data_IF_724109498002
#
_entry.id   IF_724109498002
#
_cell.length_a   1.000
_cell.length_b   1.000
_cell.length_c   1.000
_cell.angle_alpha   90.00
_cell.angle_beta   90.00
_cell.angle_gamma   90.00
#
_symmetry.space_group_name_H-M   'P 1'
#
loop_
_entity.id
_entity.type
_entity.pdbx_description
1 polymer ?
#
# COMPACT_ATOMS: atom_id res chain seq x y z
N UNK A 1 -4.94 12.91 -14.54
CA UNK A 1 -4.47 14.17 -14.05
C UNK A 1 -2.94 14.31 -12.83
N UNK A 2 -2.24 15.10 -12.68
CA UNK A 2 -1.36 15.45 -12.32
C UNK A 2 -1.30 16.31 -11.16
N UNK A 3 -0.97 16.58 -10.15
CA UNK A 3 -1.25 17.18 -9.05
C UNK A 3 0.11 17.02 -8.24
N UNK A 4 0.53 18.70 -7.64
CA UNK A 4 1.67 18.89 -6.75
C UNK A 4 1.04 18.42 -5.59
N UNK A 5 1.99 17.83 -4.76
CA UNK A 5 1.72 17.44 -3.09
C UNK A 5 2.59 18.01 -2.36
N UNK A 6 2.18 19.10 -1.09
CA UNK A 6 2.24 19.51 -0.41
C UNK A 6 4.04 18.82 0.13
N UNK A 7 4.88 19.98 -0.03
CA UNK A 7 7.00 18.71 0.66
C UNK A 7 6.82 19.29 1.30
N UNK A 8 6.39 18.99 2.99
CA UNK A 8 7.14 19.12 3.82
C UNK A 8 8.33 18.74 4.33
N UNK A 9 9.10 19.05 5.17
CA UNK A 9 11.14 18.92 5.57
C UNK A 9 10.53 17.29 5.62
N UNK A 10 11.46 15.97 5.76
CA UNK A 10 11.45 14.94 6.69
C UNK A 10 11.22 15.17 8.02
N UNK A 11 11.97 16.31 8.86
CA UNK A 11 12.14 16.36 9.89
C UNK A 11 10.68 16.61 10.43
N UNK A 12 9.86 17.62 9.95
CA UNK A 12 8.40 18.34 10.36
C UNK A 12 7.69 17.16 10.18
N UNK A 13 7.82 15.68 9.32
CA UNK A 13 6.97 15.15 9.07
C UNK A 13 7.10 13.86 10.47
N UNK A 14 8.36 13.39 10.43
CA UNK A 14 8.58 12.45 11.68
C UNK A 14 8.39 13.22 12.73
N UNK A 15 8.89 14.33 12.86
CA UNK A 15 8.18 15.00 14.65
C UNK A 15 6.54 14.69 14.46
N UNK A 16 6.04 15.39 13.81
CA UNK A 16 4.68 14.63 13.84
C UNK A 16 3.95 13.43 13.82
N UNK A 17 4.28 12.85 13.18
CA UNK A 17 4.48 10.87 13.30
C UNK A 17 4.35 10.67 14.91
N UNK A 18 6.17 11.09 15.33
CA UNK A 18 5.94 10.69 16.59
C UNK A 18 5.37 11.26 17.44
N UNK A 19 5.27 12.72 17.58
CA UNK A 19 4.33 12.87 18.58
C UNK A 19 2.89 12.67 18.45
N UNK A 20 2.14 12.03 17.33
CA UNK A 20 0.59 11.85 17.19
C UNK A 20 1.06 10.11 18.22
N UNK A 21 1.98 9.34 17.47
CA UNK A 21 1.72 7.62 17.76
C UNK A 21 2.06 7.43 19.22
N UNK A 22 3.26 8.29 19.84
CA UNK A 22 2.83 8.43 21.30
C UNK A 22 1.53 8.21 22.36
N UNK A 23 0.93 8.43 21.37
CA UNK A 23 -0.58 8.51 22.05
C UNK A 23 -1.55 7.10 21.77
N UNK A 24 -0.73 6.36 20.86
CA UNK A 24 -0.73 5.28 20.26
C UNK A 24 -0.20 3.79 20.78
N UNK A 25 0.86 3.84 21.15
CA UNK A 25 2.18 3.13 21.22
C UNK A 25 2.89 3.34 22.52
N UNK A 26 3.41 2.74 23.38
CA UNK A 26 4.37 2.13 24.32
C UNK A 26 5.17 3.11 24.23
N UNK A 27 6.08 2.89 23.15
CA UNK A 27 7.49 2.99 22.42
C UNK A 27 7.30 4.02 21.30
N UNK A 28 7.92 4.51 21.05
CA UNK A 28 7.83 5.14 19.57
C UNK A 28 9.43 6.03 18.97
N UNK A 29 9.50 6.13 18.21
CA UNK A 29 11.26 6.30 17.68
C UNK A 29 10.78 6.70 16.01
N UNK A 30 10.54 8.17 16.02
CA UNK A 30 10.78 8.54 14.65
C UNK A 30 12.50 9.45 13.92
N UNK A 31 13.10 8.58 13.03
CA UNK A 31 14.39 9.55 12.77
C UNK A 31 14.10 9.47 11.36
N UNK A 32 14.95 10.31 10.84
CA UNK A 32 15.68 10.54 9.66
C UNK A 32 17.29 9.27 9.16
N UNK A 33 16.66 8.30 8.59
CA UNK A 33 18.12 7.62 8.07
C UNK A 33 18.12 7.72 6.22
N UNK A 34 19.29 7.04 6.56
CA UNK A 34 19.92 6.41 5.19
C UNK A 34 19.13 5.17 4.35
N UNK A 35 17.91 4.77 3.51
CA UNK A 35 17.34 4.09 2.68
C UNK A 35 17.99 2.70 3.22
N UNK A 36 17.58 1.82 3.77
CA UNK A 36 18.42 0.14 3.81
C UNK A 36 18.12 -0.06 2.62
N UNK A 37 18.89 -1.00 1.76
CA UNK A 37 19.13 -1.69 0.45
C UNK A 37 17.41 -2.45 1.18
N UNK A 38 16.56 -2.27 -0.08
CA UNK A 38 15.26 -2.63 0.07
C UNK A 38 15.24 -4.37 -0.72
N UNK A 39 16.52 -4.75 -1.49
CA UNK A 39 16.29 -5.64 -1.95
C UNK A 39 16.93 -6.64 -1.53
N UNK A 40 17.01 -6.47 -0.66
CA UNK A 40 17.80 -7.44 0.85
C UNK A 40 16.43 -7.86 1.87
N UNK A 41 16.40 -9.44 2.28
CA UNK A 41 16.32 -9.60 3.20
C UNK A 41 15.67 -8.20 4.75
N UNK A 42 14.80 -8.70 5.33
CA UNK A 42 13.32 -9.42 5.07
C UNK A 42 12.81 -8.71 3.89
N UNK A 43 12.94 -7.46 3.42
CA UNK A 43 11.92 -6.82 2.43
C UNK A 43 11.83 -7.26 1.28
N UNK A 44 12.94 -7.87 0.69
CA UNK A 44 12.94 -8.52 -1.03
C UNK A 44 12.26 -7.92 -1.84
N UNK A 45 12.27 -6.62 -2.31
CA UNK A 45 11.66 -5.85 -3.40
C UNK A 45 12.61 -5.51 -4.07
N UNK A 46 11.88 -4.89 -5.57
CA UNK A 46 12.73 -4.96 -6.63
C UNK A 46 13.43 -3.52 -7.11
N UNK A 47 13.02 -2.91 -6.05
CA UNK A 47 13.90 -1.82 -5.64
C UNK A 47 14.74 -1.67 -4.34
N UNK A 48 16.03 -0.99 -4.53
CA UNK A 48 16.91 -0.64 -3.42
C UNK A 48 16.80 0.67 -2.50
N UNK A 49 16.19 1.39 -3.35
CA UNK A 49 15.85 2.33 -2.53
C UNK A 49 14.36 3.33 -2.42
N UNK A 50 13.92 3.98 -1.97
CA UNK A 50 13.02 4.98 -1.66
C UNK A 50 12.60 6.02 -2.31
N UNK A 51 13.86 6.39 -2.77
CA UNK A 51 13.92 8.08 -3.46
C UNK A 51 14.01 8.46 -5.14
N UNK A 52 14.51 9.54 -5.59
CA UNK A 52 14.13 9.90 -6.24
C UNK A 52 12.83 10.66 -6.92
N UNK A 53 12.30 10.60 -8.15
CA UNK A 53 10.67 11.16 -8.26
C UNK A 53 9.74 10.78 -7.40
N UNK A 54 9.59 10.92 -6.02
CA UNK A 54 8.67 10.32 -5.38
C UNK A 54 7.44 10.51 -6.23
N UNK A 55 6.14 9.39 -6.85
CA UNK A 55 5.13 9.83 -7.49
C UNK A 55 3.67 9.13 -6.66
N UNK A 56 3.02 9.51 -6.09
CA UNK A 56 1.64 8.29 -5.77
C UNK A 56 0.80 8.38 -7.31
N UNK A 57 0.28 7.17 -7.25
CA UNK A 57 -0.40 6.93 -8.84
C UNK A 57 -1.62 6.30 -7.91
N UNK A 58 -3.08 7.09 -8.04
CA UNK A 58 -4.34 6.44 -7.99
C UNK A 58 -4.79 6.51 -8.93
N UNK A 59 -5.06 4.58 -9.17
CA UNK A 59 -5.84 4.05 -10.16
C UNK A 59 -7.10 3.64 -10.12
N UNK A 60 -8.22 4.16 -10.87
CA UNK A 60 -9.58 3.81 -10.73
C UNK A 60 -9.78 4.21 -9.21
N UNK A 61 -11.21 3.27 -9.16
CA UNK A 61 -11.62 3.43 -7.49
C UNK A 61 -12.16 2.70 -6.71
N UNK A 62 -12.02 2.54 -5.60
CA UNK A 62 -13.37 1.54 -4.83
C UNK A 62 -15.12 1.58 -5.27
N UNK A 63 -15.22 2.15 -6.33
CA UNK A 63 -16.25 2.93 -6.87
C UNK A 63 -16.51 1.26 -8.05
N UNK A 64 -15.82 1.25 -8.11
CA UNK A 64 -15.35 0.34 -9.30
C UNK A 64 -15.20 -1.25 -8.55
N UNK A 65 -15.03 -1.23 -7.84
CA UNK A 65 -15.22 -2.62 -7.08
C UNK A 65 -16.64 -2.56 -6.41
N UNK A 66 -17.09 -1.71 -5.36
CA UNK A 66 -18.43 -1.80 -4.86
C UNK A 66 -19.59 -0.17 -5.16
N UNK A 67 -20.96 -1.04 -5.21
CA UNK A 67 -21.66 -2.19 -4.65
C UNK A 67 -21.65 -3.25 -5.57
N UNK A 68 -21.04 -2.58 -6.59
CA UNK A 68 -21.46 -3.73 -8.27
C UNK A 68 -20.30 -3.48 -8.86
N UNK A 69 -19.45 -4.55 -9.16
CA UNK A 69 -17.94 -3.95 -9.90
C UNK A 69 -18.14 -4.46 -11.00
N UNK A 70 -17.55 -3.19 -11.75
CA UNK A 70 -16.96 -2.87 -13.08
C UNK A 70 -16.33 -3.53 -13.49
N UNK A 71 -16.45 -4.88 -14.04
CA UNK A 71 -15.31 -5.49 -14.62
C UNK A 71 -14.75 -5.31 -15.72
N UNK A 72 -15.16 -4.09 -16.65
CA UNK A 72 -14.38 -3.72 -17.62
C UNK A 72 -13.62 -2.88 -17.21
N UNK A 73 -12.95 -2.59 -16.08
CA UNK A 73 -12.19 -1.82 -15.47
C UNK A 73 -10.66 -2.17 -15.64
N UNK A 74 -9.55 -2.55 -16.65
CA UNK A 74 -8.00 -2.98 -16.82
C UNK A 74 -7.41 -2.11 -17.18
N UNK A 75 -6.34 -2.03 -16.63
CA UNK A 75 -5.21 -1.41 -16.39
C UNK A 75 -3.67 -2.44 -16.24
N UNK A 76 -2.71 -1.64 -16.84
CA UNK A 76 -1.23 -2.13 -17.35
C UNK A 76 -0.55 -0.92 -15.87
N UNK A 77 0.29 -1.27 -15.12
CA UNK A 77 1.44 -1.21 -14.84
C UNK A 77 2.37 -0.12 -15.83
N UNK A 78 2.47 -0.48 -16.93
CA UNK A 78 3.46 -0.01 -17.91
C UNK A 78 2.98 1.72 -18.27
N UNK A 79 1.59 1.80 -18.77
CA UNK A 79 1.05 3.15 -18.38
C UNK A 79 0.94 4.17 -17.23
N UNK A 80 0.70 2.87 -16.26
CA UNK A 80 1.13 4.22 -15.45
C UNK A 80 2.47 4.75 -15.08
N UNK A 81 3.61 3.65 -15.46
CA UNK A 81 4.88 4.17 -15.62
C UNK A 81 5.34 5.67 -16.55
N UNK A 82 4.79 5.68 -17.80
CA UNK A 82 4.29 6.78 -19.10
C UNK A 82 3.66 7.67 -17.95
N UNK A 83 2.72 7.53 -17.40
CA UNK A 83 1.68 8.52 -16.61
C UNK A 83 2.14 9.17 -15.52
N UNK A 84 3.23 8.71 -14.32
CA UNK A 84 3.83 9.61 -14.00
C UNK A 84 5.44 10.22 -14.13
N UNK A 85 5.51 9.40 -15.83
CA UNK A 85 6.64 10.45 -16.31
C UNK A 85 8.12 9.84 -15.57
N UNK A 86 7.76 8.55 -15.22
CA UNK A 86 9.17 7.83 -14.68
C UNK A 86 9.70 6.72 -15.57
N UNK A 87 11.00 7.28 -16.57
CA UNK A 87 11.55 5.98 -17.38
C UNK A 87 12.16 4.94 -17.33
N UNK A 88 13.04 5.36 -15.62
CA UNK A 88 13.84 4.14 -14.77
C UNK A 88 13.11 4.52 -13.57
N UNK A 89 12.81 3.24 -12.91
CA UNK A 89 12.36 3.37 -11.75
C UNK A 89 11.59 1.89 -11.29
N UNK A 90 10.61 2.03 -10.07
CA UNK A 90 10.01 0.57 -9.52
C UNK A 90 8.74 1.38 -8.79
N UNK A 91 7.56 0.61 -8.68
CA UNK A 91 6.53 0.80 -8.36
C UNK A 91 6.02 -0.57 -7.08
N UNK A 92 5.90 0.34 -6.02
CA UNK A 92 5.22 -0.70 -5.07
C UNK A 92 4.05 -0.40 -4.78
N UNK A 93 3.11 -1.53 -4.19
CA UNK A 93 1.66 -0.74 -3.43
C UNK A 93 0.53 -1.95 -3.26
N UNK A 94 -0.67 -1.22 -3.49
CA UNK A 94 -2.09 -2.52 -3.49
C UNK A 94 -2.59 -2.28 -4.38
N UNK A 95 -3.47 -3.26 -4.87
CA UNK A 95 -4.26 -2.91 -6.03
C UNK A 95 -5.27 -4.51 -6.45
N UNK A 96 -5.75 -4.56 -7.01
CA UNK A 96 -6.81 -5.73 -7.27
C UNK A 96 -5.99 -6.58 -8.73
N UNK A 97 -6.06 -7.77 -8.39
CA UNK A 97 -5.06 -8.74 -9.21
C UNK A 97 -6.11 -8.77 -10.78
N UNK A 98 -5.16 -9.23 -11.97
CA UNK A 98 -6.05 -9.28 -13.66
C UNK A 98 -6.88 -10.56 -13.34
N UNK A 99 -8.49 -10.47 -12.68
CA UNK A 99 -9.34 -11.71 -12.72
C UNK A 99 -9.93 -11.98 -14.23
N UNK A 100 -9.33 -10.85 -14.90
CA UNK A 100 -9.69 -11.10 -16.41
C UNK A 100 -8.59 -12.12 -17.29
N UNK A 101 -7.56 -12.46 -16.74
CA UNK A 101 -6.51 -13.65 -17.26
C UNK A 101 -6.45 -14.61 -16.26
N UNK A 102 -6.70 -14.09 -14.80
CA UNK A 102 -6.25 -15.86 -13.92
C UNK A 102 -7.53 -16.20 -13.30
N UNK A 103 -8.62 -16.01 -13.81
CA UNK A 103 -10.10 -16.42 -13.98
C UNK A 103 -10.08 -16.05 -12.14
N UNK A 104 -9.67 -15.38 -11.38
CA UNK A 104 -10.12 -15.52 -10.23
C UNK A 104 -10.07 -13.77 -9.51
N UNK A 105 -10.61 -13.78 -8.53
CA UNK A 105 -10.05 -12.30 -8.00
C UNK A 105 -8.76 -12.64 -6.75
N UNK A 106 -8.21 -11.29 -6.91
CA UNK A 106 -7.23 -11.68 -6.17
C UNK A 106 -6.57 -10.21 -5.59
N UNK A 107 -5.91 -10.16 -4.24
CA UNK A 107 -5.22 -8.82 -3.67
C UNK A 107 -3.53 -9.26 -4.48
N UNK A 108 -3.46 -7.82 -5.12
CA UNK A 108 -2.43 -7.49 -5.49
C UNK A 108 -1.38 -7.34 -5.01
N UNK A 109 -0.52 -7.52 -4.86
CA UNK A 109 0.89 -6.76 -3.91
C UNK A 109 1.65 -6.52 -5.20
N UNK A 110 1.48 -5.45 -5.38
CA UNK A 110 2.37 -4.59 -6.45
C UNK A 110 3.97 -4.34 -6.08
N UNK A 111 5.00 -5.16 -6.82
CA UNK A 111 6.36 -5.01 -6.83
C UNK A 111 6.93 -5.11 -7.88
N UNK A 112 7.03 -4.14 -8.94
CA UNK A 112 7.57 -4.05 -9.76
C UNK A 112 8.56 -3.16 -10.70
N UNK A 113 9.59 -3.56 -10.90
CA UNK A 113 10.50 -2.18 -11.60
C UNK A 113 10.37 -2.36 -13.67
N UNK A 114 10.91 -0.62 -14.05
CA UNK A 114 10.70 -0.82 -15.13
C UNK A 114 12.13 0.13 -15.68
N UNK A 115 12.69 -0.10 -16.73
CA UNK A 115 13.61 0.27 -17.75
C UNK A 115 13.48 0.84 -18.72
N UNK A 116 12.53 2.05 -19.53
CA UNK A 116 12.80 2.24 -20.81
C UNK A 116 11.38 1.94 -21.15
N UNK A 117 10.58 1.80 -20.29
CA UNK A 117 8.83 0.95 -20.70
C UNK A 117 9.21 0.16 -20.69
N UNK A 118 9.95 -1.27 -20.92
CA UNK A 118 10.26 -2.24 -20.35
C UNK A 118 10.07 -2.80 -18.70
N UNK A 119 9.62 -4.16 -18.47
CA UNK A 119 9.54 -4.55 -17.41
C UNK A 119 11.24 -5.19 -16.93
N UNK A 120 11.88 -4.79 -16.03
CA UNK A 120 13.10 -5.36 -15.97
C UNK A 120 13.39 -6.27 -14.54
N UNK A 121 12.13 -6.32 -13.58
CA UNK A 121 11.89 -7.38 -12.81
C UNK A 121 10.75 -7.22 -12.22
N UNK A 122 9.74 -8.25 -12.34
CA UNK A 122 8.36 -8.53 -11.67
C UNK A 122 8.47 -9.46 -10.11
N UNK A 123 8.38 -9.07 -9.15
CA UNK A 123 8.07 -9.38 -7.66
C UNK A 123 6.70 -9.63 -7.19
N UNK A 124 5.38 -9.08 -8.12
CA UNK A 124 4.79 -8.80 -7.76
C UNK A 124 4.26 -10.47 -7.34
N UNK A 125 2.73 -10.03 -6.06
CA UNK A 125 1.99 -11.27 -5.39
C UNK A 125 1.01 -11.28 -5.79
N UNK A 126 -0.03 -12.27 -6.46
CA UNK A 126 -1.50 -12.37 -5.92
C UNK A 126 -1.75 -13.10 -4.97
N UNK A 127 -2.65 -12.59 -3.65
CA UNK A 127 -3.33 -13.51 -2.98
C UNK A 127 -4.75 -13.50 -3.30
N UNK A 128 -5.41 -15.12 -3.65
CA UNK A 128 -6.30 -15.56 -3.90
C UNK A 128 -6.72 -16.13 -2.98
N UNK A 129 -8.63 -16.36 -2.66
CA UNK A 129 -8.96 -17.29 -1.66
C UNK A 129 -9.30 -18.67 -2.89
N UNK A 130 -8.90 -19.81 -1.86
CA UNK A 130 -9.09 -21.20 -2.30
C UNK A 130 -10.72 -21.68 -1.41
N UNK A 131 -11.97 -21.44 -2.55
CA UNK A 131 -12.74 -22.15 -2.09
C UNK A 131 -13.13 -23.28 -1.32
N UNK A 132 -12.10 -23.68 -2.36
CA UNK A 132 -12.15 -25.77 -1.89
C UNK A 132 -11.70 -26.10 -0.17
N UNK A 133 -10.92 -25.67 -0.01
CA UNK A 133 -9.98 -25.83 0.96
C UNK A 133 -10.19 -24.61 2.17
N UNK A 134 -10.82 -23.58 1.88
CA UNK A 134 -11.40 -22.28 2.90
C UNK A 134 -9.91 -21.81 3.53
N UNK A 135 -8.86 -21.64 2.07
CA UNK A 135 -7.78 -21.17 2.60
C UNK A 135 -7.08 -20.41 1.73
N UNK A 136 -6.46 -18.82 2.21
CA UNK A 136 -5.27 -18.42 0.73
C UNK A 136 -4.28 -18.95 0.31
N UNK A 137 -4.39 -18.57 -1.10
CA UNK A 137 -3.66 -19.13 -2.29
C UNK A 137 -2.46 -17.97 -2.55
N UNK A 138 -1.31 -18.02 -3.11
CA UNK A 138 -0.32 -17.32 -3.31
C UNK A 138 0.19 -17.78 -4.82
N UNK A 139 0.18 -16.86 -5.78
CA UNK A 139 0.73 -16.99 -6.76
C UNK A 139 1.65 -15.37 -7.18
N UNK A 140 2.81 -15.84 -8.08
CA UNK A 140 3.67 -14.72 -8.73
C UNK A 140 2.30 -14.17 -9.82
N UNK A 141 2.90 -13.04 -9.93
CA UNK A 141 2.27 -11.88 -11.17
C UNK A 141 3.12 -12.37 -12.04
N UNK A 142 2.85 -13.02 -13.38
CA UNK A 142 3.65 -13.08 -14.84
C UNK A 142 3.31 -12.32 -15.75
N UNK A 143 2.37 -11.45 -15.33
CA UNK A 143 2.02 -10.26 -16.41
C UNK A 143 1.88 -8.29 -15.08
N UNK A 144 2.02 -7.26 -15.94
CA UNK A 144 2.02 -6.35 -16.02
C UNK A 144 0.29 -5.62 -15.79
N UNK A 145 -0.81 -6.27 -15.76
CA UNK A 145 -2.05 -5.91 -15.66
C UNK A 145 -2.38 -6.12 -14.30
N UNK A 146 -3.74 -5.17 -14.23
CA UNK A 146 -4.42 -5.07 -12.89
C UNK A 146 -6.13 -4.31 -13.04
N UNK A 147 -6.68 -4.79 -12.08
CA UNK A 147 -8.10 -4.20 -12.58
C UNK A 147 -8.49 -3.72 -11.46
N UNK A 148 -9.76 -2.69 -11.57
CA UNK A 148 -10.70 -1.82 -10.68
C UNK A 148 -9.76 -0.80 -9.87
N UNK A 149 -8.54 -1.27 -9.49
CA UNK A 149 -8.08 -0.16 -8.93
C UNK A 149 -6.66 -0.32 -8.01
N UNK A 150 -5.77 0.70 -7.87
CA UNK A 150 -4.33 0.31 -7.27
C UNK A 150 -4.37 1.68 -6.94
N UNK A 151 -3.48 1.62 -5.88
CA UNK A 151 -2.35 2.70 -5.15
C UNK A 151 -1.44 2.42 -4.73
N UNK A 152 -0.41 3.41 -5.29
CA UNK A 152 0.67 2.87 -5.29
C UNK A 152 2.23 3.97 -5.23
N UNK A 153 3.36 3.94 -4.28
CA UNK A 153 4.16 4.70 -4.90
C UNK A 153 5.21 4.26 -6.05
N UNK A 154 5.76 5.27 -6.69
CA UNK A 154 6.27 5.00 -7.99
C UNK A 154 7.73 6.05 -7.55
N UNK A 155 9.56 5.53 -7.80
CA UNK A 155 10.40 6.02 -7.56
C UNK A 155 11.54 5.77 -8.53
N UNK A 156 12.50 6.61 -8.32
CA UNK A 156 13.58 5.94 -9.76
C UNK A 156 14.59 5.14 -8.50
N UNK A 157 14.01 4.25 -7.54
CA UNK A 157 14.68 3.61 -6.68
C UNK A 157 16.15 3.66 -6.43
N UNK A 158 16.68 5.07 -5.99
CA UNK A 158 17.96 5.66 -5.61
C UNK A 158 17.66 5.90 -3.99
N UNK A 159 19.36 5.44 -3.43
CA UNK A 159 19.78 5.43 -2.09
C UNK A 159 19.31 6.99 -1.72
N UNK A 160 19.24 6.91 -0.22
CA UNK A 160 19.00 8.97 -0.10
C UNK A 160 18.30 8.35 1.51
N UNK A 161 18.02 9.87 2.02
CA UNK A 161 16.80 9.63 3.39
C UNK A 161 15.99 9.11 3.11
N UNK A 162 15.14 8.74 4.01
CA UNK A 162 13.76 8.25 4.25
C UNK A 162 13.71 8.57 5.61
N UNK A 163 12.13 8.37 5.94
CA UNK A 163 11.76 8.65 7.43
C UNK A 163 11.94 7.47 8.24
N UNK A 164 12.60 6.80 8.97
CA UNK A 164 12.37 5.72 9.77
C UNK A 164 11.36 5.73 10.98
N UNK A 165 10.92 5.04 11.11
CA UNK A 165 9.09 4.59 12.55
C UNK A 165 10.01 3.29 12.92
N UNK A 166 9.96 3.52 13.92
CA UNK A 166 9.64 1.80 15.16
C UNK A 166 8.83 2.28 16.02
N UNK A 167 7.84 1.38 16.15
CA UNK A 167 6.97 1.68 16.72
C UNK A 167 6.76 0.32 17.84
N UNK A 168 6.11 -0.14 18.93
CA UNK A 168 5.96 -1.10 19.60
C UNK A 168 5.27 -1.15 20.80
N UNK A 169 4.08 -2.18 21.38
CA UNK A 169 3.28 -1.96 22.52
C UNK A 169 2.25 -1.31 21.89
N UNK A 170 1.60 -1.97 21.28
CA UNK A 170 -0.03 -0.77 20.63
C UNK A 170 -0.73 -0.79 22.30
N UNK A 171 -1.52 0.32 22.47
CA UNK A 171 -1.84 1.03 23.36
C UNK A 171 -3.18 1.11 22.92
N UNK A 172 -3.34 1.45 21.65
CA UNK A 172 -4.60 2.21 21.29
C UNK A 172 -5.16 1.45 20.08
N UNK A 173 -6.62 0.65 19.94
CA UNK A 173 -6.93 0.03 19.11
C UNK A 173 -7.18 0.46 17.73
N UNK A 174 -7.01 -0.08 16.55
CA UNK A 174 -6.92 0.81 15.31
C UNK A 174 -5.41 0.20 14.42
N UNK A 175 -5.62 0.00 13.44
CA UNK A 175 -4.55 -0.08 12.28
C UNK A 175 -3.18 0.61 12.65
N UNK A 176 -1.79 0.58 12.10
CA UNK A 176 -0.82 1.65 12.38
C UNK A 176 -0.83 2.21 11.11
N UNK A 177 -0.86 2.27 9.50
CA UNK A 177 -1.72 3.01 8.80
C UNK A 177 -2.41 3.67 8.91
N UNK A 178 -3.51 3.66 9.41
CA UNK A 178 -4.63 4.97 9.57
C UNK A 178 -3.71 5.07 11.02
N UNK A 179 -3.32 5.33 11.77
CA UNK A 179 -2.75 5.48 12.89
C UNK A 179 -1.35 7.30 12.15
N UNK A 180 -0.83 6.20 11.03
CA UNK A 180 0.07 7.42 10.26
C UNK A 180 -0.98 8.29 9.40
N UNK A 181 -1.86 8.33 8.66
CA UNK A 181 -2.74 9.33 8.22
C UNK A 181 -2.95 10.28 9.19
N UNK A 182 -3.65 9.93 10.11
CA UNK A 182 -4.14 10.55 11.41
C UNK A 182 -3.43 11.53 12.26
N UNK A 183 -2.29 11.02 12.02
CA UNK A 183 -0.74 12.11 12.51
C UNK A 183 -0.60 12.90 11.29
N UNK A 184 -0.96 12.48 10.20
CA UNK A 184 -0.73 13.48 8.95
C UNK A 184 -2.38 14.50 8.84
N UNK A 185 -2.63 13.92 8.77
CA UNK A 185 -4.21 14.59 8.61
C UNK A 185 -3.98 15.99 9.65
N UNK A 186 -3.82 15.49 11.05
CA UNK A 186 -3.94 16.54 12.14
C UNK A 186 -2.96 17.43 11.80
N UNK A 187 -1.99 17.35 11.11
CA UNK A 187 -0.98 18.03 10.60
C UNK A 187 -0.91 19.18 9.74
N UNK A 188 -1.36 18.28 8.49
CA UNK A 188 -1.82 18.97 7.16
C UNK A 188 -2.76 19.00 6.37
N UNK A 189 -3.97 18.30 7.33
CA UNK A 189 -5.65 18.51 6.38
C UNK A 189 -5.98 19.66 6.54
N UNK A 190 -5.15 20.79 6.70
CA UNK A 190 -6.12 22.07 6.43
C UNK A 190 -5.63 22.67 5.38
N UNK A 191 -4.03 22.38 4.95
CA UNK A 191 -3.62 22.86 3.60
C UNK A 191 -4.77 22.29 2.36
N UNK A 192 -4.68 23.29 1.31
CA UNK A 192 -4.97 22.90 0.23
C UNK A 192 -4.31 22.03 -0.61
N UNK A 193 -3.26 21.07 -0.41
CA UNK A 193 -2.78 20.82 -1.28
C UNK A 193 -2.39 19.41 -0.34
N UNK A 194 -2.32 17.87 -0.13
CA UNK A 194 -1.84 17.01 0.88
C UNK A 194 -0.25 16.81 0.97
N UNK A 195 -0.16 15.89 2.19
CA UNK A 195 1.00 15.62 2.39
C UNK A 195 0.57 14.22 1.55
N UNK A 196 1.24 13.24 0.75
CA UNK A 196 1.54 11.77 0.50
C UNK A 196 3.27 11.25 0.96
N UNK A 197 2.80 9.90 1.50
CA UNK A 197 4.27 8.88 1.81
C UNK A 197 3.89 8.12 1.45
N UNK A 198 4.73 7.12 0.35
CA UNK A 198 5.17 5.94 0.19
C UNK A 198 5.94 5.25 0.70
N UNK A 199 5.93 3.50 1.12
CA UNK A 199 7.21 3.09 1.50
C UNK A 199 6.79 1.80 1.64
N UNK A 200 7.07 1.13 2.86
CA UNK A 200 7.20 -0.41 3.42
C UNK A 200 7.19 -0.32 4.80
N UNK A 201 6.45 -1.22 5.56
CA UNK A 201 5.97 -1.78 6.65
C UNK A 201 6.47 -2.78 6.98
N UNK A 202 7.27 -2.97 8.38
CA UNK A 202 7.67 -4.85 8.57
C UNK A 202 7.48 -4.95 10.12
N UNK A 203 5.74 -5.46 10.21
CA UNK A 203 5.42 -6.28 11.52
C UNK A 203 6.82 -6.98 11.71
N UNK A 204 7.51 -6.45 12.70
CA UNK A 204 8.70 -7.61 13.29
C UNK A 204 8.29 -8.44 14.18
N UNK A 205 7.11 -8.23 14.96
CA UNK A 205 6.88 -8.96 16.04
C UNK A 205 5.33 -9.45 15.96
N UNK A 206 4.32 -10.42 16.67
CA UNK A 206 3.04 -10.75 16.96
C UNK A 206 2.54 -11.30 15.38
N UNK A 207 1.10 -11.00 15.36
CA UNK A 207 0.30 -11.20 14.20
C UNK A 207 -0.64 -10.41 13.31
N UNK A 208 -0.49 -10.61 12.10
CA UNK A 208 -1.40 -9.49 11.27
C UNK A 208 -2.18 -10.04 10.84
N UNK A 209 -3.76 -9.66 11.14
CA UNK A 209 -4.78 -9.82 10.13
C UNK A 209 -4.70 -9.16 8.76
N UNK A 210 -4.81 -10.18 8.05
CA UNK A 210 -4.98 -9.85 6.54
C UNK A 210 -6.20 -10.18 6.14
N UNK A 211 -6.76 -9.72 4.52
CA UNK A 211 -7.86 -10.43 3.64
C UNK A 211 -7.25 -10.78 2.11
N UNK A 212 -8.17 -11.99 1.63
CA UNK A 212 -7.74 -12.02 0.31
C UNK A 212 -9.93 -11.95 -0.17
N UNK A 213 -10.16 -11.93 -1.66
CA UNK A 213 -11.41 -11.73 -1.98
C UNK A 213 -12.14 -12.80 -2.29
N UNK A 214 -12.98 -13.27 -2.33
CA UNK A 214 -13.65 -14.82 -3.18
C UNK A 214 -14.19 -13.88 -4.23
N UNK A 215 -15.23 -14.78 -4.96
CA UNK A 215 -15.68 -14.36 -6.19
C UNK A 215 -16.22 -13.07 -6.04
N UNK A 216 -16.56 -12.20 -7.03
CA UNK A 216 -17.62 -11.29 -6.75
C UNK A 216 -19.14 -11.30 -6.54
N UNK A 217 -19.24 -10.42 -5.74
CA UNK A 217 -20.91 -10.95 -4.73
C UNK A 217 -22.03 -10.59 -6.08
N UNK A 218 -22.89 -12.11 -6.14
CA UNK A 218 -24.44 -11.71 -6.97
C UNK A 218 -24.63 -10.57 -6.59
N UNK A 219 -25.10 -10.29 -5.33
CA UNK A 219 -25.58 -9.16 -4.68
C UNK A 219 -25.31 -7.45 -4.45
N UNK A 220 -25.27 -6.54 -4.25
CA UNK A 220 -24.63 -5.20 -3.91
C UNK A 220 -24.18 -5.24 -2.70
N UNK A 221 -22.69 -5.05 -2.55
CA UNK A 221 -22.15 -4.96 -1.60
C UNK A 221 -22.36 -3.65 -1.13
N UNK A 222 -23.67 -3.02 -0.67
CA UNK A 222 -23.69 -1.68 -0.10
C UNK A 222 -23.85 -1.15 1.37
N UNK A 223 -23.06 -2.23 2.43
CA UNK A 223 -22.79 -1.80 3.30
C UNK A 223 -21.75 -2.44 4.24
N UNK A 224 -21.09 -1.75 5.41
CA UNK A 224 -20.00 -2.54 5.53
C UNK A 224 -20.33 -3.67 6.40
N UNK A 225 -21.32 -4.50 7.16
CA UNK A 225 -22.16 -5.92 6.98
C UNK A 225 -21.61 -6.39 6.24
N UNK A 226 -22.27 -6.33 4.46
CA UNK A 226 -22.42 -7.09 3.48
C UNK A 226 -20.43 -7.43 3.01
N UNK A 227 -19.83 -6.37 3.48
CA UNK A 227 -18.62 -5.97 3.06
C UNK A 227 -17.84 -7.14 3.89
N UNK A 228 -17.54 -6.88 4.82
CA UNK A 228 -16.86 -7.95 6.03
C UNK A 228 -17.24 -9.66 5.65
N UNK A 229 -18.90 -9.81 5.55
CA UNK A 229 -19.23 -11.12 5.25
C UNK A 229 -18.63 -11.71 3.88
N UNK A 230 -18.08 -10.81 2.82
CA UNK A 230 -17.66 -11.17 1.93
C UNK A 230 -16.49 -11.52 1.89
N UNK A 231 -15.39 -10.68 2.42
CA UNK A 231 -14.46 -10.51 2.59
C UNK A 231 -13.64 -11.95 3.05
N UNK A 232 -12.44 -12.70 2.77
CA UNK A 232 -12.29 -13.99 3.28
C UNK A 232 -10.68 -13.24 4.50
N UNK A 233 -10.44 -13.26 5.88
CA UNK A 233 -9.75 -12.93 6.35
C UNK A 233 -8.63 -14.37 7.34
N UNK A 234 -8.07 -13.93 6.79
CA UNK A 234 -6.60 -14.85 7.55
C UNK A 234 -5.90 -14.36 8.55
N UNK A 235 -4.97 -15.35 9.25
CA UNK A 235 -3.58 -14.34 9.77
C UNK A 235 -2.28 -15.04 9.17
N UNK A 236 -1.51 -14.58 9.51
CA UNK A 236 -0.12 -14.60 9.59
C UNK A 236 0.89 -13.95 10.52
N UNK A 237 1.79 -14.43 10.47
CA UNK A 237 2.90 -14.38 11.77
C UNK A 237 3.61 -13.83 11.12
N UNK A 238 4.36 -12.75 12.17
CA UNK A 238 5.60 -11.74 11.24
C UNK A 238 6.99 -12.58 11.28
N UNK A 239 7.78 -12.13 10.45
CA UNK A 239 7.74 -11.17 10.09
C UNK A 239 6.58 -10.81 8.97
N UNK A 240 5.79 -9.86 8.97
CA UNK A 240 5.19 -9.24 7.76
C UNK A 240 5.48 -8.13 6.82
N UNK A 241 5.74 -7.92 5.75
CA UNK A 241 6.08 -6.72 4.97
C UNK A 241 4.88 -6.09 4.64
N UNK A 242 4.65 -5.05 4.03
CA UNK A 242 3.45 -4.48 3.85
C UNK A 242 3.98 -3.48 2.97
N UNK A 243 3.49 -2.98 1.73
CA UNK A 243 3.60 -2.10 0.83
C UNK A 243 2.75 -1.18 0.66
N UNK A 244 2.59 0.06 0.44
CA UNK A 244 1.63 0.93 0.08
C UNK A 244 2.01 2.54 0.14
N UNK A 245 0.51 3.02 0.35
CA UNK A 245 0.36 4.50 0.21
C UNK A 245 -0.33 4.99 1.66
N UNK A 246 0.49 6.30 2.27
CA UNK A 246 -0.73 7.04 2.75
C UNK A 246 -1.10 8.68 2.60
N UNK A 247 -1.99 9.18 2.08
CA UNK A 247 -1.94 10.67 1.94
C UNK A 247 -3.13 11.06 3.26
N UNK A 248 -2.73 12.53 3.12
CA UNK A 248 -2.98 13.32 4.95
C UNK A 248 -4.78 13.56 4.47
N UNK A 249 -4.99 13.88 3.17
CA UNK A 249 -6.38 14.36 3.02
C UNK A 249 -6.63 14.05 1.44
N UNK A 250 -7.92 14.28 1.09
CA UNK A 250 -8.00 14.29 -0.40
C UNK A 250 -8.22 16.13 -1.09
N UNK A 251 -7.35 16.59 -1.24
CA UNK A 251 -7.47 18.03 -1.43
C UNK A 251 -8.62 18.35 -2.81
N UNK A 252 -9.01 17.93 -3.17
CA UNK A 252 -9.70 18.16 -4.91
C UNK A 252 -10.74 17.44 -4.92
N UNK A 253 -11.52 16.55 -4.37
CA UNK A 253 -12.41 15.50 -4.31
C UNK A 253 -12.66 14.89 -5.36
N UNK A 254 -11.18 14.38 -5.56
CA UNK A 254 -10.59 13.14 -6.64
C UNK A 254 -10.92 11.72 -5.92
N UNK A 255 -11.68 11.59 -5.21
CA UNK A 255 -12.12 10.16 -4.86
C UNK A 255 -11.12 8.97 -4.33
N UNK A 256 -9.85 9.77 -3.50
CA UNK A 256 -8.60 9.33 -3.16
C UNK A 256 -8.61 8.30 -2.13
N UNK A 257 -8.07 7.06 -2.39
CA UNK A 257 -8.06 5.97 -1.38
C UNK A 257 -6.60 6.43 -0.18
N UNK A 258 -7.18 6.97 0.97
CA UNK A 258 -6.30 7.48 1.57
C UNK A 258 -5.17 6.63 2.15
N UNK A 259 -5.25 5.53 2.16
CA UNK A 259 -4.08 4.58 2.94
C UNK A 259 -4.48 3.56 2.03
N UNK A 260 -3.75 2.67 1.45
CA UNK A 260 -3.49 1.45 1.51
C UNK A 260 -2.47 0.81 0.88
N UNK A 261 -2.29 -0.25 1.97
CA UNK A 261 -1.41 -1.49 1.98
C UNK A 261 -1.42 -2.80 1.83
N UNK A 262 -0.98 -3.83 0.32
CA UNK A 262 -0.50 -4.89 0.76
C UNK A 262 0.39 -5.60 1.45
N UNK A 263 0.09 -6.38 1.89
CA UNK A 263 1.39 -7.42 2.72
C UNK A 263 1.81 -8.82 2.07
N UNK A 264 2.86 -9.11 2.49
CA UNK A 264 3.20 -10.94 2.22
C UNK A 264 4.24 -11.39 3.48
N UNK A 265 4.37 -12.41 3.79
CA UNK A 265 5.36 -12.82 4.71
C UNK A 265 6.50 -13.24 4.12
N UNK A 266 7.36 -13.14 4.65
CA UNK A 266 9.09 -13.67 4.15
C UNK A 266 9.33 -14.76 2.88
N UNK A 267 8.29 -15.49 3.50
CA UNK A 267 8.40 -17.15 2.81
C UNK A 267 7.76 -17.23 1.69
N UNK A 268 6.94 -16.03 1.46
CA UNK A 268 5.93 -16.03 0.11
C UNK A 268 4.86 -17.33 0.44
N UNK A 269 4.58 -17.35 1.24
CA UNK A 269 3.60 -18.54 1.48
C UNK A 269 1.99 -17.89 1.65
N UNK A 270 2.06 -16.52 2.23
CA UNK A 270 0.45 -15.77 2.63
C UNK A 270 0.69 -14.10 1.77
N UNK A 271 -0.26 -13.95 1.18
CA UNK A 271 -0.50 -12.55 0.67
C UNK A 271 -1.64 -12.12 0.59
N UNK A 272 -1.97 -10.40 1.10
CA UNK A 272 -3.29 -10.12 0.75
C UNK A 272 -3.14 -8.74 1.13
N UNK A 273 -4.77 -7.99 1.15
CA UNK A 273 -5.04 -6.49 2.24
C UNK A 273 -4.66 -6.78 3.49
N UNK A 274 -3.63 -5.87 3.86
CA UNK A 274 -3.47 -5.84 5.71
C UNK A 274 -4.01 -4.82 6.18
N UNK A 275 -4.49 -5.57 7.36
CA UNK A 275 -5.56 -4.79 8.24
C UNK A 275 -4.82 -4.46 9.44
N UNK A 276 -5.32 -5.59 10.64
CA UNK A 276 -4.64 -4.71 11.83
C UNK A 276 -4.18 -5.87 12.24
N UNK A 277 -3.03 -5.81 13.17
CA UNK A 277 -2.43 -6.89 14.49
C UNK A 277 -3.26 -7.33 15.38
N UNK A 278 -3.58 -8.75 15.38
CA UNK A 278 -4.31 -9.83 17.04
C UNK A 278 -3.28 -9.86 17.65
N UNK A 279 -2.39 -8.93 17.91
CA UNK A 279 -1.63 -9.15 19.24
C UNK A 279 -0.87 -7.93 19.82
N UNK A 280 -1.69 -6.27 19.58
CA UNK A 280 -1.23 -5.47 19.95
C UNK A 280 -0.35 -5.34 21.03
N UNK A 281 -0.33 -5.26 22.42
CA UNK A 281 0.73 -5.54 23.27
C UNK A 281 2.33 -5.71 23.24
N UNK A 282 2.26 -7.14 22.50
CA UNK A 282 3.18 -7.77 21.90
C UNK A 282 3.92 -7.21 20.58
N UNK A 283 3.12 -6.59 19.70
CA UNK A 283 3.80 -5.82 18.33
C UNK A 283 4.77 -4.93 18.35
N UNK A 284 5.57 -5.33 17.52
CA UNK A 284 6.70 -4.02 16.76
C UNK A 284 6.15 -3.64 15.29
N UNK A 285 6.85 -3.13 14.42
CA UNK A 285 6.49 -2.04 13.52
C UNK A 285 7.52 -1.34 13.29
N UNK A 286 8.48 -1.58 12.17
CA UNK A 286 9.40 -0.51 11.14
C UNK A 286 9.04 -0.60 10.28
N UNK A 287 8.88 1.09 9.68
CA UNK A 287 8.57 1.55 8.18
C UNK A 287 9.40 2.24 7.98
N UNK A 288 10.04 2.21 6.57
CA UNK A 288 10.62 3.14 5.70
C UNK A 288 9.79 4.20 4.55
N UNK A 289 9.60 5.37 4.85
CA UNK A 289 8.55 5.93 3.79
C UNK A 289 9.74 7.17 3.45
N UNK A 290 8.97 7.18 2.08
CA UNK A 290 9.49 8.46 1.62
C UNK A 290 8.20 9.57 1.13
N UNK A 291 8.57 10.85 0.89
CA UNK A 291 7.61 11.77 0.23
C UNK A 291 7.37 11.78 -1.13
N UNK A 292 6.13 11.51 -1.19
CA UNK A 292 6.05 12.10 -2.33
C UNK A 292 5.85 13.40 -2.89
N UNK A 293 6.27 13.61 -4.28
CA UNK A 293 6.17 15.42 -4.88
C UNK A 293 4.95 15.71 -5.72
N UNK A 294 4.36 14.19 -6.56
CA UNK A 294 3.33 14.12 -7.48
C UNK A 294 2.53 13.32 -6.62
N UNK A 295 1.39 13.65 -7.07
CA UNK A 295 -0.44 12.58 -7.55
C UNK A 295 -0.32 12.68 -8.80
N UNK A 296 -0.54 11.38 -9.72
CA UNK A 296 -0.99 11.01 -10.86
C UNK A 296 -2.43 10.42 -10.07
N UNK A 297 -3.70 10.89 -10.61
CA UNK A 297 -5.02 10.03 -10.94
C UNK A 297 -5.82 10.00 -12.16
N UNK A 298 -5.71 8.34 -12.33
CA UNK A 298 -6.30 7.52 -13.56
C UNK A 298 -7.13 7.42 -13.68
N UNK A 299 -8.27 7.50 -14.25
CA UNK A 299 -9.94 7.19 -14.22
C UNK A 299 -10.35 7.36 -12.65
N UNK A 300 -10.78 8.55 -12.57
CA UNK A 300 -11.45 9.31 -11.93
C UNK A 300 -13.14 8.49 -12.00
N UNK A 301 -14.06 8.34 -11.00
CA UNK A 301 -15.15 7.75 -11.34
C UNK A 301 -15.68 8.89 -11.91
N UNK A 302 -16.63 9.33 -12.67
CA UNK A 302 -17.76 10.51 -13.06
C UNK A 302 -19.17 10.32 -11.74
#
# INVERSE_FOLDING_TARGET
SEFVLHKPSYHEVSAALESHLKDCFESVKCSITDCPDLSDTPFCLTLKGLCGKGTICDVGSFDYLLPVPKTDRHYDLLDVFKSAGITVGAVIGAGAGPFFLTGSNSEMVINISSENGKVSKNSSLLGSYDKENNKPLITKADNTKFALLGQMYMCEGKSGPVIELCVSGRIRDGKLDAMIREALHKKYGHLSSSVGLGGVIIQEKGKSLYHVLPEFSQEPIDSNEKLRNWIKMFEMESPVISVGIVVSHDPHHLGLRLEHFHCFNQDHTNCGHCHFDTHGPSVSYRAYFALAEHLVRIDQPK
#
